data_IF_292775403939
#
_entry.id   IF_292775403939
#
_cell.length_a   1.000
_cell.length_b   1.000
_cell.length_c   1.000
_cell.angle_alpha   90.00
_cell.angle_beta   90.00
_cell.angle_gamma   90.00
#
_symmetry.space_group_name_H-M   'P 1'
#
loop_
_entity.id
_entity.type
_entity.pdbx_description
1 polymer ?
#
# COMPACT_ATOMS: atom_id res chain seq x y z
N UNK A 1 20.18 -4.34 -2.34
CA UNK A 1 20.34 -2.65 -2.82
C UNK A 1 18.63 -2.15 -3.02
N UNK A 2 18.74 -1.28 -2.25
CA UNK A 2 17.54 -0.05 -2.15
C UNK A 2 16.96 -0.09 -3.51
N UNK A 3 15.94 0.20 -3.79
CA UNK A 3 15.61 0.62 -4.95
C UNK A 3 14.62 1.42 -4.48
N UNK A 4 14.67 2.67 -5.36
CA UNK A 4 13.46 4.06 -5.15
C UNK A 4 13.26 3.93 -7.00
N UNK A 5 11.97 4.42 -6.13
CA UNK A 5 11.28 5.38 -7.18
C UNK A 5 10.25 6.26 -7.28
N UNK A 6 10.15 7.04 -8.00
CA UNK A 6 9.66 8.31 -8.25
C UNK A 6 7.69 8.31 -7.90
N UNK A 7 7.07 9.51 -7.26
CA UNK A 7 5.79 9.36 -7.50
C UNK A 7 5.10 8.73 -8.82
N UNK A 8 5.53 9.41 -9.97
CA UNK A 8 4.90 8.90 -11.41
C UNK A 8 5.28 7.38 -11.69
N UNK A 9 6.58 7.05 -11.68
CA UNK A 9 6.53 6.15 -11.89
C UNK A 9 5.91 4.99 -10.97
N UNK A 10 5.63 5.35 -9.56
CA UNK A 10 4.89 4.20 -8.64
C UNK A 10 3.75 4.90 -9.21
N UNK A 11 2.70 5.94 -9.42
CA UNK A 11 1.46 6.11 -9.93
C UNK A 11 1.37 4.92 -11.55
N UNK A 12 2.39 4.94 -12.27
CA UNK A 12 2.01 4.29 -13.74
C UNK A 12 2.23 2.58 -13.16
N UNK A 13 3.26 2.27 -12.36
CA UNK A 13 3.72 0.78 -12.04
C UNK A 13 2.40 0.13 -11.38
N UNK A 14 1.68 0.98 -10.02
CA UNK A 14 0.40 0.80 -9.46
C UNK A 14 -1.29 0.83 -10.02
N UNK A 15 -1.17 1.72 -11.26
CA UNK A 15 -2.15 2.14 -12.08
C UNK A 15 -2.86 2.93 -11.14
N UNK A 16 -2.73 3.87 -10.02
CA UNK A 16 -3.18 4.61 -9.27
C UNK A 16 -3.18 5.65 -9.67
N UNK A 17 -4.27 6.80 -9.34
CA UNK A 17 -4.41 8.27 -9.52
C UNK A 17 -3.33 8.92 -7.90
N UNK A 18 -3.10 10.63 -8.05
CA UNK A 18 -2.69 11.12 -7.40
C UNK A 18 -3.16 11.39 -6.37
N UNK A 19 -4.08 11.17 -6.71
CA UNK A 19 -5.41 11.31 -5.07
C UNK A 19 -5.66 10.45 -4.42
N UNK A 20 -5.33 8.96 -5.30
CA UNK A 20 -5.01 7.41 -4.62
C UNK A 20 -3.63 7.75 -3.77
N UNK A 21 -2.68 8.08 -4.36
CA UNK A 21 -1.25 8.23 -3.71
C UNK A 21 -1.01 8.63 -2.61
N UNK A 22 -1.80 9.89 -2.55
CA UNK A 22 -1.81 11.32 -1.81
C UNK A 22 -2.81 10.32 -0.50
N UNK A 23 -3.64 9.55 -0.57
CA UNK A 23 -4.77 9.18 0.20
C UNK A 23 -3.51 7.80 0.91
N UNK A 24 -2.91 7.00 0.24
CA UNK A 24 -1.77 6.39 1.00
C UNK A 24 -0.96 6.71 1.45
N UNK A 25 -0.33 8.40 1.06
CA UNK A 25 0.37 9.05 2.16
C UNK A 25 -0.01 9.14 3.52
N UNK A 26 -1.31 9.69 3.67
CA UNK A 26 -2.33 10.02 4.25
C UNK A 26 -2.48 9.13 5.60
N UNK A 27 -2.66 7.57 5.13
CA UNK A 27 -2.73 5.98 5.88
C UNK A 27 -1.29 5.81 6.35
N UNK A 28 -0.08 6.26 5.97
CA UNK A 28 0.80 5.77 6.24
C UNK A 28 2.19 5.05 5.35
N UNK A 29 2.29 5.49 4.29
CA UNK A 29 2.97 5.31 2.77
C UNK A 29 3.88 6.04 3.05
N UNK A 30 5.15 5.72 3.53
CA UNK A 30 6.50 6.59 3.65
C UNK A 30 7.25 6.94 2.53
N UNK A 31 7.01 8.53 2.93
CA UNK A 31 7.80 9.15 1.43
C UNK A 31 9.56 9.42 1.89
N UNK A 32 10.55 8.91 1.26
CA UNK A 32 12.22 9.00 1.36
C UNK A 32 12.06 10.26 1.46
N UNK A 33 12.29 11.10 -0.01
CA UNK A 33 12.58 12.69 -0.19
C UNK A 33 11.84 13.23 -1.19
N UNK A 34 11.35 14.30 -0.80
CA UNK A 34 10.69 14.91 -2.57
C UNK A 34 9.36 14.36 -3.19
N UNK A 35 8.73 13.02 -2.89
CA UNK A 35 8.16 12.27 -3.85
C UNK A 35 9.03 10.73 -4.49
N UNK A 36 9.80 10.91 -3.64
CA UNK A 36 10.54 9.06 -4.00
C UNK A 36 10.15 8.31 -2.90
N UNK A 37 9.71 7.26 -3.11
CA UNK A 37 9.57 5.66 -2.16
C UNK A 37 10.59 5.11 -2.68
N UNK A 38 10.96 4.50 -1.53
CA UNK A 38 11.66 3.01 -1.08
C UNK A 38 10.44 1.65 -1.66
N UNK A 39 10.93 0.59 -2.70
CA UNK A 39 10.17 0.07 -2.99
C UNK A 39 9.86 -1.25 -2.38
N UNK A 40 10.54 -1.56 -1.69
CA UNK A 40 10.32 -2.27 -0.46
C UNK A 40 9.01 -2.07 0.79
N UNK A 41 9.34 -0.99 1.19
CA UNK A 41 8.36 -0.32 1.67
C UNK A 41 7.31 0.24 1.63
N UNK A 42 6.91 0.34 0.42
CA UNK A 42 5.84 0.33 -0.40
C UNK A 42 4.94 -0.89 -0.37
N UNK A 43 5.52 -2.16 -0.68
CA UNK A 43 5.12 -3.81 -0.75
C UNK A 43 5.08 -3.95 0.41
N UNK A 44 5.69 -3.56 1.62
CA UNK A 44 5.71 -4.03 2.96
C UNK A 44 3.96 -2.94 3.72
N UNK A 45 3.85 -1.85 3.07
CA UNK A 45 2.53 -0.89 3.20
C UNK A 45 1.35 -1.87 2.51
N UNK A 46 1.50 -2.43 1.76
CA UNK A 46 0.18 -3.30 0.74
C UNK A 46 0.20 -4.48 1.64
N UNK A 47 1.37 -5.43 1.71
CA UNK A 47 1.09 -6.20 2.33
C UNK A 47 0.72 -5.87 4.00
N UNK A 48 1.44 -5.29 5.02
CA UNK A 48 -0.14 -4.55 6.45
C UNK A 48 -1.35 -4.39 5.63
N UNK A 49 -1.47 -3.75 4.65
CA UNK A 49 -3.11 -3.49 4.45
C UNK A 49 -3.76 -4.91 4.62
N UNK A 50 -3.32 -5.89 3.35
CA UNK A 50 -3.73 -6.73 2.86
C UNK A 50 -3.93 -7.63 4.26
N UNK A 51 -2.39 -7.86 5.10
CA UNK A 51 -2.81 -8.57 6.51
C UNK A 51 -4.09 -8.20 7.51
N UNK A 52 -4.30 -6.51 7.50
CA UNK A 52 -5.51 -6.14 8.35
C UNK A 52 -6.71 -6.86 7.77
N UNK A 53 -7.05 -6.04 6.15
CA UNK A 53 -8.21 -6.76 5.81
C UNK A 53 -8.30 -7.89 6.30
N UNK A 54 -7.51 -9.36 5.65
CA UNK A 54 -7.58 -10.85 5.79
C UNK A 54 -7.86 -10.66 7.37
N UNK A 55 -7.44 -10.56 8.32
CA UNK A 55 -7.47 -10.84 9.99
C UNK A 55 -8.81 -10.01 10.40
N UNK A 56 -9.45 -9.26 9.69
CA UNK A 56 -10.87 -8.96 9.73
C UNK A 56 -11.59 -9.66 8.72
N UNK A 57 -11.38 -10.03 8.00
CA UNK A 57 -12.22 -10.50 7.05
C UNK A 57 -12.11 -11.88 7.33
N UNK A 58 -12.22 -12.38 8.31
CA UNK A 58 -12.30 -13.79 8.78
C UNK A 58 -14.10 -14.28 8.82
N UNK A 59 -14.38 -14.63 7.81
CA UNK A 59 -15.68 -15.14 7.30
C UNK A 59 -16.25 -15.72 8.50
N UNK A 60 -17.35 -15.39 9.35
CA UNK A 60 -17.11 -15.93 10.65
C UNK A 60 -18.24 -17.66 9.68
N UNK A 61 -17.39 -19.00 10.31
CA UNK A 61 -17.98 -19.89 9.63
C UNK A 61 -19.73 -19.50 9.87
N UNK A 62 -20.36 -19.50 8.95
CA UNK A 62 -21.95 -19.47 9.41
C UNK A 62 -22.24 -21.19 9.96
N UNK A 63 -22.39 -21.15 11.11
CA UNK A 63 -22.87 -22.65 11.46
C UNK A 63 -24.47 -22.90 11.55
N UNK A 64 -25.28 -23.45 10.37
CA UNK A 64 -26.19 -23.24 9.25
C UNK A 64 -26.63 -24.49 10.76
N UNK A 65 -27.52 -24.49 11.00
CA UNK A 65 -28.13 -25.26 11.99
C UNK A 65 -29.13 -25.67 10.98
#
# INVERSE_FOLDING_TARGET
>A
MKKFVNAQELMEYFNISRETLRALEKNGLLVVSKGNYELEQVVNFFNNIEEKINLNFKIGKFYTN
#
